data_IF_918656006783
#
_entry.id   IF_918656006783
#
_cell.length_a   1.000
_cell.length_b   1.000
_cell.length_c   1.000
_cell.angle_alpha   90.00
_cell.angle_beta   90.00
_cell.angle_gamma   90.00
#
_symmetry.space_group_name_H-M   'P 1'
#
loop_
_entity.id
_entity.type
_entity.pdbx_description
1 polymer ?
#
# COMPACT_ATOMS: atom_id res chain seq x y z
N UNK A 1 27.57 13.60 -2.64
CA UNK A 1 27.30 14.82 -3.59
C UNK A 1 26.87 14.49 -4.63
N UNK A 2 24.99 14.64 -4.69
CA UNK A 2 24.05 14.16 -5.48
C UNK A 2 23.83 15.39 -6.72
N UNK A 3 23.91 15.14 -8.02
CA UNK A 3 23.44 15.51 -9.10
C UNK A 3 22.69 15.23 -10.01
N UNK A 4 21.72 15.55 -9.86
CA UNK A 4 20.14 15.07 -10.95
C UNK A 4 19.70 16.47 -11.31
N UNK A 5 19.18 16.59 -12.36
CA UNK A 5 18.32 17.52 -13.37
C UNK A 5 16.79 17.08 -12.86
N UNK A 6 16.06 18.00 -12.46
CA UNK A 6 15.34 17.88 -12.21
C UNK A 6 13.92 18.43 -11.41
N UNK A 7 14.30 18.27 -10.12
CA UNK A 7 13.73 18.95 -8.92
C UNK A 7 14.90 19.79 -8.08
N UNK A 8 15.46 20.66 -8.35
CA UNK A 8 16.57 21.17 -7.52
C UNK A 8 15.92 21.78 -5.73
N UNK A 9 14.97 22.27 -5.98
CA UNK A 9 14.86 23.04 -4.93
C UNK A 9 13.95 22.28 -3.60
N UNK A 10 13.33 21.20 -3.78
CA UNK A 10 12.93 20.13 -2.77
C UNK A 10 13.96 19.22 -1.69
N UNK A 11 14.95 19.35 -2.47
CA UNK A 11 15.79 18.63 -1.46
C UNK A 11 16.35 19.10 -1.12
N UNK A 12 17.26 20.28 -0.75
CA UNK A 12 18.02 20.76 0.00
C UNK A 12 18.17 20.44 1.51
N UNK A 13 16.72 19.66 1.93
CA UNK A 13 17.11 20.05 3.62
C UNK A 13 17.21 18.44 3.85
N UNK A 14 17.57 17.94 5.02
CA UNK A 14 18.00 16.56 5.10
C UNK A 14 16.90 16.16 6.13
N UNK A 15 16.57 17.18 6.91
CA UNK A 15 15.22 16.51 7.58
C UNK A 15 13.74 16.10 7.03
N UNK A 16 14.02 16.66 5.75
CA UNK A 16 12.90 16.24 4.94
C UNK A 16 13.17 14.62 4.45
N UNK A 17 14.47 14.40 4.47
CA UNK A 17 14.63 13.11 3.45
C UNK A 17 14.74 11.45 4.39
N UNK A 18 14.32 11.18 3.90
CA UNK A 18 14.49 9.84 4.56
C UNK A 18 15.70 8.77 3.58
N UNK A 19 15.76 7.57 4.37
CA UNK A 19 17.20 6.73 3.71
C UNK A 19 16.71 5.22 4.29
N UNK A 20 17.20 4.56 3.72
CA UNK A 20 17.61 3.01 4.15
C UNK A 20 19.00 2.84 4.23
N UNK A 21 19.33 2.31 6.01
CA UNK A 21 20.76 2.13 6.53
C UNK A 21 20.84 0.43 7.21
N UNK A 22 21.92 0.15 8.21
CA UNK A 22 21.93 -0.86 8.63
C UNK A 22 21.73 -2.46 7.81
N UNK A 23 21.84 -2.11 6.37
CA UNK A 23 21.81 -3.16 5.26
C UNK A 23 22.92 -4.55 5.86
N UNK A 24 22.69 -5.96 6.55
CA UNK A 24 23.78 -6.62 6.91
C UNK A 24 23.12 -7.73 6.06
N UNK A 25 23.77 -8.61 4.54
CA UNK A 25 23.14 -9.45 3.72
C UNK A 25 23.68 -10.56 4.03
N UNK A 26 23.13 -11.38 4.48
CA UNK A 26 23.43 -13.22 4.93
C UNK A 26 22.78 -14.00 3.97
N UNK A 27 23.29 -15.08 2.99
CA UNK A 27 22.97 -16.28 2.06
C UNK A 27 22.86 -16.97 2.97
N UNK A 28 21.75 -18.03 3.59
CA UNK A 28 21.99 -19.33 4.35
C UNK A 28 22.70 -19.32 5.78
N UNK A 29 22.32 -17.89 6.29
CA UNK A 29 23.32 -17.53 7.86
C UNK A 29 24.28 -16.99 7.35
N UNK A 30 25.29 -17.44 6.13
CA UNK A 30 26.52 -16.69 6.11
C UNK A 30 26.44 -15.32 5.62
N UNK A 31 27.34 -14.50 6.23
CA UNK A 31 27.67 -13.14 5.83
C UNK A 31 28.20 -13.12 4.49
N UNK A 32 27.67 -12.29 3.28
CA UNK A 32 27.83 -12.10 2.13
C UNK A 32 28.18 -10.90 1.40
N UNK A 33 29.36 -11.02 0.60
CA UNK A 33 29.70 -9.68 -0.31
C UNK A 33 28.36 -8.97 -1.17
N UNK A 34 28.17 -7.82 -0.97
CA UNK A 34 27.58 -7.23 -1.71
C UNK A 34 27.87 -5.70 -2.04
N UNK A 35 27.20 -5.07 -2.96
CA UNK A 35 27.77 -3.57 -3.69
C UNK A 35 26.67 -2.74 -3.78
N UNK A 36 26.45 -1.57 -3.89
CA UNK A 36 25.68 -0.98 -4.25
C UNK A 36 25.95 -0.53 -5.88
N UNK A 37 24.99 -0.76 -6.97
CA UNK A 37 25.14 -0.80 -8.23
C UNK A 37 25.36 1.17 -8.38
N UNK A 38 26.50 1.04 -9.03
CA UNK A 38 27.27 2.34 -9.42
C UNK A 38 26.22 3.60 -10.12
N UNK A 39 26.15 4.73 -9.25
CA UNK A 39 25.18 5.95 -9.21
C UNK A 39 23.42 5.46 -9.24
N UNK A 40 23.48 4.24 -8.19
CA UNK A 40 22.04 3.97 -8.27
C UNK A 40 22.34 3.67 -6.86
N UNK A 41 22.06 4.47 -5.64
CA UNK A 41 21.89 4.41 -4.08
C UNK A 41 21.08 3.39 -3.73
N UNK A 42 20.01 2.92 -4.22
CA UNK A 42 18.99 2.03 -3.79
C UNK A 42 18.94 0.65 -4.52
N UNK A 43 20.24 0.81 -5.52
CA UNK A 43 20.03 -0.94 -5.82
C UNK A 43 21.37 -1.71 -5.47
N UNK A 44 21.52 -2.67 -4.76
CA UNK A 44 22.34 -3.53 -4.51
C UNK A 44 22.73 -4.79 -4.97
N UNK A 45 23.93 -4.88 -5.71
CA UNK A 45 24.09 -6.39 -6.37
C UNK A 45 24.48 -7.46 -4.67
N UNK A 46 23.61 -8.35 -4.88
CA UNK A 46 24.10 -9.92 -3.63
C UNK A 46 25.00 -10.88 -4.47
N UNK A 47 26.41 -11.33 -4.15
CA UNK A 47 27.08 -12.01 -4.88
C UNK A 47 27.51 -13.37 -4.14
N UNK A 48 26.61 -13.76 -5.16
CA UNK A 48 26.21 -15.56 -4.37
C UNK A 48 28.00 -16.36 -4.96
N UNK A 49 28.34 -16.44 -3.02
CA UNK A 49 29.76 -17.55 -3.51
C UNK A 49 29.96 -19.11 -4.32
N UNK A 50 28.38 -19.86 -4.34
CA UNK A 50 27.58 -20.64 -4.78
C UNK A 50 26.99 -20.22 -5.92
N UNK A 51 26.62 -20.79 -7.43
CA UNK A 51 25.95 -20.27 -8.02
C UNK A 51 24.44 -20.89 -7.86
N UNK A 52 23.06 -20.56 -7.89
CA UNK A 52 22.16 -20.94 -7.46
C UNK A 52 21.81 -21.81 -9.20
N UNK A 53 21.36 -23.20 -9.41
CA UNK A 53 20.87 -23.52 -10.23
C UNK A 53 19.66 -23.91 -10.44
N UNK A 54 18.59 -23.84 -11.65
CA UNK A 54 17.38 -23.83 -11.44
C UNK A 54 16.46 -24.72 -10.78
N UNK A 55 15.49 -24.33 -9.98
CA UNK A 55 14.79 -25.30 -8.69
C UNK A 55 15.13 -25.32 -7.32
N UNK A 56 16.72 -25.12 -7.37
CA UNK A 56 17.20 -24.56 -5.67
C UNK A 56 16.63 -23.71 -5.24
N UNK A 57 16.94 -23.17 -4.06
CA UNK A 57 16.46 -22.49 -3.11
C UNK A 57 17.72 -22.02 -1.96
N UNK A 58 17.55 -20.76 -2.06
CA UNK A 58 18.50 -19.88 -0.62
C UNK A 58 17.74 -18.86 0.03
N UNK A 59 18.27 -19.33 0.94
CA UNK A 59 17.65 -17.85 2.67
C UNK A 59 18.50 -16.94 2.34
N UNK A 60 18.08 -15.64 2.26
CA UNK A 60 18.77 -14.08 2.23
C UNK A 60 17.77 -13.63 3.51
N UNK A 61 18.78 -13.11 4.12
CA UNK A 61 18.16 -12.19 5.20
C UNK A 61 19.46 -11.16 5.12
N UNK A 62 18.40 -9.93 5.63
CA UNK A 62 18.93 -8.91 6.31
C UNK A 62 18.47 -7.83 7.32
N UNK A 63 19.08 -7.23 8.59
CA UNK A 63 18.47 -5.97 9.07
C UNK A 63 18.23 -5.00 8.09
N UNK A 64 17.45 -3.99 8.71
CA UNK A 64 17.85 -2.66 7.64
C UNK A 64 16.98 -1.42 8.93
N UNK A 65 17.07 -0.50 8.77
CA UNK A 65 16.35 0.83 9.12
C UNK A 65 16.30 1.53 8.12
N UNK A 66 14.62 2.20 8.24
CA UNK A 66 14.38 3.25 7.48
C UNK A 66 14.13 4.53 8.82
N UNK A 67 14.76 5.32 7.98
CA UNK A 67 14.46 6.98 8.20
C UNK A 67 12.80 7.51 7.26
N UNK A 68 11.75 7.36 7.73
CA UNK A 68 10.92 7.73 7.64
C UNK A 68 11.02 8.91 6.98
N UNK A 69 10.41 9.46 5.24
CA UNK A 69 10.97 10.91 5.01
C UNK A 69 9.35 12.13 5.66
N UNK A 70 9.02 12.60 5.15
CA UNK A 70 8.30 13.65 5.55
C UNK A 70 7.40 13.74 3.84
N UNK A 71 6.25 13.38 4.02
CA UNK A 71 5.09 12.66 3.42
C UNK A 71 4.36 13.35 2.33
N UNK A 72 5.56 14.91 2.46
CA UNK A 72 5.22 15.78 1.27
C UNK A 72 5.66 16.24 -0.11
N UNK A 73 6.46 14.31 -0.41
CA UNK A 73 7.39 14.40 -2.00
C UNK A 73 6.83 13.17 -2.59
N UNK A 74 6.52 12.28 -1.77
CA UNK A 74 6.58 10.74 -2.22
C UNK A 74 5.59 10.00 -0.96
N UNK A 75 5.11 8.91 -2.01
CA UNK A 75 4.59 8.11 -1.67
C UNK A 75 4.60 7.10 -0.33
N UNK A 76 5.83 7.36 0.17
CA UNK A 76 6.48 7.12 1.50
C UNK A 76 6.69 7.63 2.21
N UNK A 77 5.91 7.88 3.36
CA UNK A 77 6.28 9.11 4.78
C UNK A 77 5.63 9.30 5.77
N UNK A 78 5.12 10.24 6.29
CA UNK A 78 4.79 10.79 7.56
C UNK A 78 4.18 12.46 7.43
N UNK A 79 3.12 12.43 7.82
CA UNK A 79 2.78 13.97 7.95
C UNK A 79 2.27 14.17 9.78
N UNK A 80 2.69 14.59 10.23
CA UNK A 80 2.54 14.60 11.91
C UNK A 80 2.74 12.96 12.68
N UNK A 81 2.02 12.44 12.99
CA UNK A 81 1.80 11.35 13.37
C UNK A 81 0.93 10.19 12.65
N UNK A 82 0.63 10.31 11.54
CA UNK A 82 0.36 9.74 10.43
C UNK A 82 1.19 9.47 9.44
N UNK A 83 1.37 8.09 9.62
CA UNK A 83 2.40 7.21 8.46
C UNK A 83 1.56 6.14 7.50
N UNK A 84 2.97 6.69 6.28
CA UNK A 84 2.12 5.82 4.93
C UNK A 84 3.21 5.00 4.55
N UNK A 85 3.24 3.86 4.97
CA UNK A 85 4.42 2.83 4.85
C UNK A 85 4.32 2.02 3.44
N UNK A 86 5.04 2.39 2.05
CA UNK A 86 5.39 1.95 1.31
C UNK A 86 6.47 1.85 0.96
N UNK A 87 6.86 0.63 0.23
CA UNK A 87 8.46 0.20 -1.01
C UNK A 87 9.53 0.84 0.37
N UNK A 88 8.79 -0.12 1.50
CA UNK A 88 9.59 0.15 2.57
C UNK A 88 10.80 -1.15 3.18
N UNK A 89 10.80 -1.48 2.56
CA UNK A 89 11.78 -2.74 2.38
C UNK A 89 12.70 -3.10 1.15
N UNK A 90 13.69 -4.03 1.29
CA UNK A 90 14.48 -4.38 0.11
C UNK A 90 13.62 -5.28 -0.49
N UNK A 91 13.69 -5.11 -1.56
CA UNK A 91 12.78 -6.12 -2.65
C UNK A 91 13.96 -6.52 -3.61
N UNK A 92 13.72 -8.37 -4.19
CA UNK A 92 14.14 -8.81 -5.06
C UNK A 92 13.97 -7.91 -6.14
N UNK A 93 15.43 -7.85 -7.30
CA UNK A 93 14.71 -7.29 -8.41
C UNK A 93 13.97 -8.04 -9.48
N UNK A 94 13.03 -8.32 -10.31
CA UNK A 94 12.52 -8.90 -11.30
C UNK A 94 13.38 -10.04 -12.23
N UNK A 95 13.39 -11.04 -12.81
CA UNK A 95 14.18 -11.54 -13.50
C UNK A 95 13.53 -12.45 -14.95
N UNK A 96 13.00 -12.09 -16.07
CA UNK A 96 12.27 -12.69 -17.01
C UNK A 96 13.28 -12.41 -18.31
N UNK A 97 12.47 -12.89 -19.23
CA UNK A 97 12.85 -13.35 -20.36
C UNK A 97 13.94 -12.46 -20.94
N UNK A 98 13.81 -11.01 -20.56
CA UNK A 98 14.65 -9.77 -20.83
C UNK A 98 15.79 -9.65 -19.86
N UNK A 99 15.93 -10.40 -19.27
CA UNK A 99 16.64 -9.89 -17.42
C UNK A 99 16.25 -9.30 -17.01
N UNK A 100 17.31 -8.91 -16.11
CA UNK A 100 17.04 -8.25 -14.65
C UNK A 100 16.81 -6.87 -14.82
N UNK A 101 15.56 -6.38 -13.94
CA UNK A 101 14.81 -5.55 -13.93
C UNK A 101 15.39 -4.58 -12.60
N UNK A 102 16.37 -3.78 -12.51
CA UNK A 102 16.70 -2.99 -11.09
C UNK A 102 16.17 -1.82 -11.42
N UNK A 103 15.40 -1.82 -10.81
CA UNK A 103 14.62 -0.33 -11.12
C UNK A 103 14.56 0.32 -10.00
N UNK A 104 15.62 1.88 -10.12
CA UNK A 104 15.34 2.47 -8.98
C UNK A 104 14.18 2.99 -8.13
N UNK A 105 14.18 3.21 -7.13
CA UNK A 105 12.47 4.17 -6.52
C UNK A 105 12.45 5.66 -7.61
N UNK A 106 11.62 5.35 -7.40
CA UNK A 106 11.00 7.41 -7.60
C UNK A 106 9.73 7.43 -6.83
N UNK A 107 10.16 8.47 -6.86
CA UNK A 107 8.90 9.54 -5.30
C UNK A 107 7.44 9.61 -6.34
N UNK A 108 7.44 9.69 -7.38
CA UNK A 108 6.26 9.12 -8.20
C UNK A 108 6.22 7.96 -9.21
N UNK A 109 5.94 7.27 -9.35
CA UNK A 109 5.32 6.18 -10.53
C UNK A 109 5.50 4.81 -9.69
N UNK A 110 5.63 3.89 -11.14
CA UNK A 110 5.16 2.42 -10.79
C UNK A 110 6.26 1.49 -10.88
N UNK A 111 5.90 0.07 -10.48
CA UNK A 111 6.73 -1.21 -9.78
C UNK A 111 6.83 -2.22 -10.73
N UNK A 112 7.58 -2.67 -10.90
CA UNK A 112 7.90 -4.18 -11.10
C UNK A 112 8.48 -5.19 -10.12
N UNK A 113 7.70 -5.77 -9.44
CA UNK A 113 8.68 -6.79 -8.26
C UNK A 113 7.75 -8.57 -8.51
N UNK A 114 9.02 -9.07 -8.00
CA UNK A 114 8.32 -10.79 -8.17
C UNK A 114 7.21 -11.13 -7.08
N UNK A 115 6.31 -12.07 -7.47
CA UNK A 115 5.02 -12.48 -6.64
C UNK A 115 5.62 -13.74 -5.37
N UNK A 116 5.29 -13.36 -3.95
CA UNK A 116 5.56 -13.93 -2.78
C UNK A 116 4.27 -14.18 -2.18
N UNK A 117 5.03 -14.35 -0.56
CA UNK A 117 4.23 -15.15 0.34
C UNK A 117 5.06 -14.01 1.37
N UNK A 118 4.30 -13.10 1.89
CA UNK A 118 4.26 -12.55 3.24
C UNK A 118 3.86 -12.68 4.31
N UNK A 119 4.97 -12.42 5.57
CA UNK A 119 4.39 -12.96 7.00
C UNK A 119 5.14 -11.36 7.95
N UNK A 120 4.31 -10.83 8.03
CA UNK A 120 4.63 -9.33 8.22
C UNK A 120 3.92 -8.95 9.77
N UNK A 121 5.06 -8.64 10.67
CA UNK A 121 4.98 -8.48 11.84
C UNK A 121 4.87 -6.60 12.23
N UNK A 122 3.76 -5.78 12.34
CA UNK A 122 4.13 -4.70 13.06
C UNK A 122 4.12 -4.30 14.97
N UNK A 123 4.68 -3.79 15.02
CA UNK A 123 4.95 -3.41 16.29
C UNK A 123 4.84 -1.91 16.52
N UNK A 124 3.72 -1.24 17.41
CA UNK A 124 3.74 0.05 17.62
C UNK A 124 2.67 0.43 18.89
N UNK A 125 2.43 2.01 19.13
CA UNK A 125 1.72 1.88 20.22
C UNK A 125 0.28 1.50 20.11
N UNK A 126 -0.45 1.13 20.79
CA UNK A 126 -1.42 0.05 21.14
C UNK A 126 -2.72 0.52 20.89
N UNK A 127 -2.66 2.48 20.52
CA UNK A 127 -4.03 3.39 19.97
C UNK A 127 -3.85 3.59 18.83
N UNK A 128 -2.80 2.94 17.71
CA UNK A 128 -2.70 3.12 16.66
C UNK A 128 -3.88 2.27 15.92
N UNK A 129 -4.46 2.63 14.95
CA UNK A 129 -4.84 1.96 13.68
C UNK A 129 -4.58 1.83 12.46
N UNK A 130 -4.35 0.78 11.71
CA UNK A 130 -3.81 0.36 11.18
C UNK A 130 -4.19 -0.79 9.91
N UNK A 131 -4.28 0.09 8.66
CA UNK A 131 -4.74 -0.82 7.15
C UNK A 131 -3.65 -1.10 6.99
N UNK A 132 -3.79 -2.36 6.41
CA UNK A 132 -2.21 -2.93 5.69
C UNK A 132 -2.68 -4.23 4.58
N UNK A 133 -1.57 -4.55 3.53
CA UNK A 133 -2.18 -5.30 2.57
C UNK A 133 -2.00 -6.08 3.41
N UNK A 134 -2.55 -7.14 3.02
CA UNK A 134 -2.79 -8.85 3.69
C UNK A 134 -3.83 -9.21 4.69
N UNK A 135 -4.09 -10.24 5.03
CA UNK A 135 -5.03 -10.72 5.84
C UNK A 135 -4.79 -10.61 7.67
N UNK A 136 -5.04 -9.70 8.39
CA UNK A 136 -5.04 -9.89 9.50
C UNK A 136 -4.81 -11.26 10.38
N UNK A 137 -4.34 -11.77 10.84
CA UNK A 137 -4.53 -12.88 11.75
C UNK A 137 -5.01 -12.59 13.36
N UNK A 138 -4.55 -12.04 13.93
CA UNK A 138 -4.98 -11.61 15.20
C UNK A 138 -6.23 -11.44 15.33
N UNK A 139 -7.14 -12.32 15.73
CA UNK A 139 -8.74 -12.23 16.58
C UNK A 139 -9.48 -10.83 17.46
N UNK A 140 -8.22 -11.21 18.32
CA UNK A 140 -8.94 -9.73 18.94
C UNK A 140 -8.79 -8.30 18.77
N UNK A 141 -7.70 -8.21 17.68
CA UNK A 141 -7.83 -7.46 16.47
C UNK A 141 -8.76 -6.92 15.49
N UNK A 142 -8.96 -7.75 15.00
CA UNK A 142 -9.98 -7.91 13.84
C UNK A 142 -11.68 -7.62 14.88
N UNK A 143 -11.78 -7.96 15.99
CA UNK A 143 -13.16 -8.18 17.29
C UNK A 143 -12.86 -6.04 17.44
N UNK A 144 -11.81 -5.81 17.61
CA UNK A 144 -11.78 -4.78 17.98
C UNK A 144 -12.24 -3.41 16.97
N UNK A 145 -11.43 -4.00 15.25
CA UNK A 145 -12.17 -3.18 14.22
C UNK A 145 -13.51 -3.21 13.93
N UNK A 146 -14.35 -4.49 14.76
CA UNK A 146 -15.78 -4.50 13.73
C UNK A 146 -16.04 -3.89 15.40
N UNK A 147 -15.43 -2.92 16.80
CA UNK A 147 -16.13 -2.58 17.66
C UNK A 147 -16.21 -1.14 16.90
N UNK A 148 -15.09 -0.75 16.37
CA UNK A 148 -15.02 0.34 15.71
C UNK A 148 -15.54 0.83 14.30
N UNK A 149 -16.29 -0.10 13.90
CA UNK A 149 -16.99 0.13 12.54
C UNK A 149 -18.61 0.01 13.16
N UNK A 150 -18.80 -0.34 14.10
CA UNK A 150 -20.20 -0.20 14.95
C UNK A 150 -20.33 1.05 15.84
N UNK A 151 -19.13 1.69 16.04
CA UNK A 151 -19.21 3.26 16.14
C UNK A 151 -19.56 4.42 15.10
N UNK A 152 -20.69 4.82 15.52
CA UNK A 152 -20.68 6.09 14.16
C UNK A 152 -20.90 7.14 15.02
N UNK A 153 -20.46 7.83 16.00
CA UNK A 153 -20.42 9.01 16.97
C UNK A 153 -19.95 10.19 16.21
N UNK A 154 -18.85 9.65 15.09
CA UNK A 154 -18.42 10.50 14.17
C UNK A 154 -19.13 11.01 12.77
N UNK A 155 -20.28 10.69 12.87
CA UNK A 155 -21.10 11.28 11.82
C UNK A 155 -21.98 12.16 12.80
N UNK A 156 -21.64 12.22 13.94
CA UNK A 156 -22.78 13.74 14.51
C UNK A 156 -21.70 14.84 14.73
N UNK A 157 -20.12 14.51 14.28
CA UNK A 157 -19.16 15.98 14.70
C UNK A 157 -19.58 16.61 14.36
N UNK A 158 -20.12 17.98 14.37
CA UNK A 158 -19.85 19.43 14.49
C UNK A 158 -19.24 19.70 13.65
N UNK A 159 -18.68 20.22 12.18
CA UNK A 159 -17.62 20.30 11.56
C UNK A 159 -16.16 21.06 11.90
N UNK A 160 -15.77 20.01 13.05
CA UNK A 160 -14.75 20.34 14.12
C UNK A 160 -13.51 19.05 13.36
N UNK A 161 -12.86 19.71 12.53
CA UNK A 161 -11.60 18.83 11.84
C UNK A 161 -10.77 18.86 13.49
N UNK A 162 -11.17 17.75 13.60
CA UNK A 162 -9.74 17.02 14.98
C UNK A 162 -8.06 16.97 13.70
N UNK A 163 -7.71 17.96 14.48
CA UNK A 163 -6.28 18.25 14.05
C UNK A 163 -5.28 17.85 14.30
N UNK A 164 -5.50 17.73 15.74
CA UNK A 164 -4.53 17.22 16.61
C UNK A 164 -3.98 15.81 17.00
N UNK A 165 -3.04 14.94 17.15
CA UNK A 165 -2.87 13.90 17.32
C UNK A 165 -3.38 13.28 18.75
N UNK A 166 -3.57 12.62 18.95
CA UNK A 166 -3.90 12.13 20.45
C UNK A 166 -2.74 11.51 21.32
N UNK A 167 -2.66 11.58 22.22
CA UNK A 167 -1.07 11.26 23.35
C UNK A 167 -1.13 9.66 22.51
N UNK A 168 0.44 9.07 22.10
CA UNK A 168 0.69 7.62 22.15
C UNK A 168 0.08 7.20 23.12
N UNK A 169 0.11 5.40 22.99
CA UNK A 169 -0.34 5.05 24.16
C UNK A 169 1.54 4.52 24.75
N UNK A 170 1.82 4.42 25.86
CA UNK A 170 3.38 3.77 26.12
C UNK A 170 3.17 2.42 26.25
N UNK A 171 1.82 1.39 26.13
CA UNK A 171 1.58 0.04 25.73
C UNK A 171 1.73 0.08 23.81
N UNK A 172 2.58 -1.45 23.76
CA UNK A 172 2.80 -1.33 22.28
C UNK A 172 1.63 -3.15 22.07
N UNK A 173 1.42 -2.97 20.94
CA UNK A 173 0.51 -4.13 20.52
C UNK A 173 1.69 -4.32 18.76
N UNK A 174 1.67 -5.61 18.49
CA UNK A 174 2.01 -6.61 17.65
C UNK A 174 1.14 -6.92 16.75
N UNK A 175 0.69 -6.73 15.12
CA UNK A 175 -0.05 -7.15 14.45
C UNK A 175 0.38 -8.13 13.33
N UNK A 176 -0.13 -9.03 13.17
CA UNK A 176 0.66 -10.00 12.11
C UNK A 176 -0.77 -9.90 11.47
N UNK A 177 0.46 -9.56 9.67
CA UNK A 177 -0.40 -10.05 8.88
C UNK A 177 0.27 -10.75 7.78
N UNK A 178 -0.36 -11.89 6.70
CA UNK A 178 0.15 -12.72 5.78
C UNK A 178 -0.93 -12.86 4.76
N UNK A 179 -0.25 -13.06 3.82
CA UNK A 179 -0.57 -13.00 2.00
C UNK A 179 0.40 -13.56 1.60
N UNK A 180 -0.61 -14.88 0.54
CA UNK A 180 0.47 -14.90 -0.56
C UNK A 180 -0.50 -14.61 -2.16
N UNK A 181 0.90 -14.98 -2.79
CA UNK A 181 0.64 -14.46 -4.49
C UNK A 181 0.45 -12.89 -4.31
N UNK A 182 1.00 -12.49 -3.47
CA UNK A 182 1.33 -10.54 -3.98
C UNK A 182 2.96 -10.06 -3.76
N UNK A 183 3.03 -8.86 -5.02
CA UNK A 183 4.20 -8.71 -5.46
C UNK A 183 4.82 -7.60 -4.52
N UNK A 184 3.72 -6.52 -3.35
CA UNK A 184 4.01 -5.68 -2.85
C UNK A 184 3.49 -5.61 -1.79
N UNK A 185 3.86 -5.18 -0.43
CA UNK A 185 3.28 -5.13 0.72
C UNK A 185 3.27 -3.52 1.47
N UNK A 186 2.06 -2.65 1.26
CA UNK A 186 1.84 -1.14 2.06
C UNK A 186 1.38 -1.49 3.61
N UNK A 187 1.19 -0.08 4.18
CA UNK A 187 0.68 -0.16 5.61
C UNK A 187 0.42 1.66 5.88
N UNK A 188 -0.88 1.27 6.67
CA UNK A 188 -1.00 3.03 7.06
C UNK A 188 -1.70 2.99 8.52
N UNK A 189 -1.23 3.85 9.13
CA UNK A 189 -1.20 4.15 10.83
C UNK A 189 -1.61 5.61 10.87
N UNK A 190 -2.69 5.74 11.71
CA UNK A 190 -3.50 6.76 12.10
C UNK A 190 -4.06 6.27 13.62
N UNK A 191 -3.70 7.17 14.59
CA UNK A 191 -4.59 7.16 15.86
C UNK A 191 -6.00 7.25 15.81
N UNK A 192 -6.71 8.70 14.78
CA UNK A 192 -7.80 9.18 14.29
C UNK A 192 -8.72 8.33 13.23
N UNK A 193 -8.05 7.43 13.02
CA UNK A 193 -8.70 6.60 12.07
C UNK A 193 -10.70 6.22 12.51
N UNK A 194 -11.54 6.80 12.11
CA UNK A 194 -13.04 5.71 11.95
C UNK A 194 -12.87 4.95 10.84
N UNK A 195 -13.40 3.85 11.11
CA UNK A 195 -13.18 2.49 10.77
C UNK A 195 -14.90 2.51 10.21
N UNK A 196 -15.13 1.63 9.03
CA UNK A 196 -15.88 0.96 8.45
C UNK A 196 -15.85 0.16 7.79
N UNK A 197 -16.71 -1.28 8.08
CA UNK A 197 -16.26 -2.41 7.86
C UNK A 197 -17.35 -3.40 7.35
N UNK A 198 -17.27 -4.32 6.30
CA UNK A 198 -18.53 -4.75 5.86
C UNK A 198 -17.59 -6.50 5.63
N UNK A 199 -18.78 -7.57 4.79
CA UNK A 199 -18.59 -8.29 4.12
C UNK A 199 -19.53 -8.18 2.94
N UNK A 200 -18.93 -8.65 1.70
CA UNK A 200 -19.64 -8.95 0.57
C UNK A 200 -19.46 -10.06 0.13
N UNK A 201 -20.57 -10.58 -1.04
CA UNK A 201 -20.56 -11.87 -1.53
C UNK A 201 -19.98 -11.32 -3.22
N UNK A 202 -19.03 -12.28 -3.62
CA UNK A 202 -19.10 -12.20 -4.85
C UNK A 202 -19.90 -12.97 -5.83
N UNK A 203 -20.28 -11.98 -7.51
CA UNK A 203 -21.23 -12.64 -7.39
C UNK A 203 -21.09 -13.85 -8.21
N UNK A 204 -19.80 -14.35 -8.90
CA UNK A 204 -19.94 -15.70 -9.28
C UNK A 204 -19.59 -16.70 -8.67
N UNK A 205 -18.35 -16.52 -7.90
CA UNK A 205 -18.01 -17.57 -6.76
C UNK A 205 -18.59 -17.97 -5.53
N UNK A 206 -19.63 -16.80 -5.22
CA UNK A 206 -20.01 -16.88 -4.04
C UNK A 206 -19.02 -16.52 -2.33
N UNK A 207 -17.80 -15.83 -2.88
CA UNK A 207 -17.11 -16.18 -2.08
C UNK A 207 -16.89 -14.80 -1.20
N UNK A 208 -16.61 -14.86 0.22
CA UNK A 208 -17.20 -13.70 1.10
C UNK A 208 -15.61 -13.00 0.83
N UNK A 209 -15.77 -11.29 0.73
CA UNK A 209 -14.25 -10.67 0.67
C UNK A 209 -15.01 -9.59 1.87
N UNK A 210 -13.88 -9.54 2.66
CA UNK A 210 -14.25 -8.34 4.21
C UNK A 210 -13.65 -7.27 3.27
N UNK A 211 -14.21 -5.79 3.13
CA UNK A 211 -14.06 -4.78 2.44
C UNK A 211 -14.27 -3.32 3.72
N UNK A 212 -13.16 -2.84 3.79
CA UNK A 212 -12.84 -1.48 4.88
C UNK A 212 -12.35 -0.22 4.66
N UNK A 213 -13.11 0.67 4.99
CA UNK A 213 -12.72 1.87 5.03
C UNK A 213 -11.93 2.73 6.45
N UNK A 214 -10.95 3.54 5.83
CA UNK A 214 -10.10 3.82 6.82
C UNK A 214 -9.75 5.56 6.92
N UNK A 215 -10.73 6.17 7.69
CA UNK A 215 -10.58 7.77 7.34
C UNK A 215 -10.46 8.96 8.74
N UNK A 216 -10.45 9.61 8.00
CA UNK A 216 -10.64 10.83 9.70
C UNK A 216 -11.45 11.71 9.23
N UNK A 217 -11.81 12.57 10.49
CA UNK A 217 -12.80 14.20 10.25
C UNK A 217 -12.66 14.74 8.86
N UNK A 218 -10.88 14.51 8.55
CA UNK A 218 -10.69 15.51 7.36
C UNK A 218 -12.10 15.17 6.17
N UNK A 219 -13.06 15.27 5.59
CA UNK A 219 -13.94 14.77 4.66
C UNK A 219 -14.38 13.50 5.30
N UNK A 220 -14.91 13.36 6.42
CA UNK A 220 -15.84 12.38 7.11
C UNK A 220 -17.20 12.24 6.69
N UNK A 221 -17.35 13.32 6.03
CA UNK A 221 -18.92 13.81 5.19
C UNK A 221 -18.65 13.02 3.52
N UNK A 222 -17.59 13.12 3.53
CA UNK A 222 -17.55 12.48 1.87
C UNK A 222 -17.26 10.89 2.11
N UNK A 223 -16.58 10.42 3.20
CA UNK A 223 -16.21 9.10 3.44
C UNK A 223 -17.09 8.39 3.92
N UNK A 224 -17.87 8.57 4.50
CA UNK A 224 -19.39 7.90 5.32
C UNK A 224 -20.04 7.18 4.33
N UNK A 225 -19.61 7.24 2.60
CA UNK A 225 -20.76 6.46 1.40
C UNK A 225 -19.26 5.86 0.98
N UNK A 226 -18.02 6.02 1.49
CA UNK A 226 -16.77 5.33 0.77
C UNK A 226 -17.05 3.99 0.89
N UNK A 227 -17.73 3.18 1.50
CA UNK A 227 -17.88 1.79 1.88
C UNK A 227 -18.22 0.75 0.91
N UNK A 228 -19.46 1.77 0.60
CA UNK A 228 -20.57 1.23 -0.58
C UNK A 228 -19.65 1.57 -2.09
N UNK A 229 -19.01 2.23 -1.99
CA UNK A 229 -17.97 2.36 -3.16
C UNK A 229 -16.91 1.36 -3.78
N UNK A 230 -16.30 1.05 -2.46
CA UNK A 230 -15.67 -0.28 -2.38
C UNK A 230 -16.50 -1.30 -2.72
N UNK A 231 -17.51 -1.44 -2.10
CA UNK A 231 -18.68 -2.72 -1.94
C UNK A 231 -19.23 -2.76 -3.43
N UNK A 232 -19.60 -1.61 -4.34
CA UNK A 232 -20.23 -1.68 -5.61
C UNK A 232 -18.66 -1.40 -6.74
N UNK A 233 -17.61 -1.28 -6.39
CA UNK A 233 -16.75 -1.63 -7.61
C UNK A 233 -16.52 -2.93 -7.37
N UNK A 234 -16.00 -3.16 -6.46
CA UNK A 234 -15.03 -5.18 -6.35
C UNK A 234 -16.59 -5.71 -6.57
N UNK A 235 -17.77 -5.45 -6.92
CA UNK A 235 -18.61 -6.32 -6.91
C UNK A 235 -18.74 -6.53 -8.48
N UNK A 236 -18.57 -5.04 -9.05
CA UNK A 236 -18.98 -4.45 -10.58
C UNK A 236 -17.85 -5.08 -11.35
N UNK A 237 -16.60 -4.95 -10.69
CA UNK A 237 -15.37 -5.85 -11.59
C UNK A 237 -15.39 -7.12 -11.30
N UNK A 238 -15.83 -7.32 -10.61
CA UNK A 238 -16.05 -9.22 -9.88
C UNK A 238 -16.84 -9.66 -11.40
N UNK A 239 -18.24 -8.69 -12.25
CA UNK A 239 -18.81 -9.11 -12.60
C UNK A 239 -18.93 -9.56 -13.89
N UNK A 240 -18.15 -8.31 -14.44
CA UNK A 240 -17.29 -7.83 -16.16
C UNK A 240 -15.95 -8.61 -15.69
N UNK A 241 -14.85 -9.09 -15.39
CA UNK A 241 -13.47 -9.47 -15.31
C UNK A 241 -13.37 -10.36 -14.40
N UNK A 242 -13.75 -11.09 -13.57
CA UNK A 242 -13.90 -12.30 -12.71
C UNK A 242 -13.46 -11.67 -11.05
N UNK A 243 -13.87 -12.80 -10.36
CA UNK A 243 -13.57 -12.48 -8.84
C UNK A 243 -12.74 -12.31 -8.88
N UNK A 244 -12.75 -10.83 -7.54
CA UNK A 244 -12.34 -10.60 -6.83
C UNK A 244 -10.89 -11.37 -6.31
N UNK A 245 -9.67 -11.13 -6.41
CA UNK A 245 -8.23 -12.12 -6.13
C UNK A 245 -8.22 -12.68 -4.79
N UNK A 246 -8.26 -11.40 -4.31
CA UNK A 246 -7.69 -11.10 -2.94
C UNK A 246 -9.18 -11.49 -1.83
N UNK A 247 -8.96 -11.92 -0.27
CA UNK A 247 -9.74 -12.09 0.50
C UNK A 247 -10.11 -10.74 1.11
N UNK A 248 -9.48 -9.58 0.99
CA UNK A 248 -10.01 -8.78 1.50
C UNK A 248 -9.76 -7.06 1.11
N UNK A 249 -9.94 -5.75 1.13
CA UNK A 249 -9.82 -4.87 0.71
C UNK A 249 -9.93 -3.91 1.52
N UNK A 250 -8.94 -2.52 1.59
CA UNK A 250 -9.15 -1.46 2.20
C UNK A 250 -9.31 -0.38 1.57
N UNK A 251 -9.69 0.69 1.70
CA UNK A 251 -9.40 2.13 1.57
C UNK A 251 -9.04 2.63 2.63
N UNK A 252 -7.79 3.23 2.24
CA UNK A 252 -7.31 4.19 3.67
C UNK A 252 -7.77 5.72 2.77
N UNK A 253 -7.72 6.61 3.27
CA UNK A 253 -8.04 8.26 3.29
C UNK A 253 -6.43 8.73 3.64
N UNK A 254 -5.72 9.36 3.41
CA UNK A 254 -4.42 9.77 3.56
C UNK A 254 -4.31 11.40 3.01
N UNK A 255 -3.22 12.06 3.57
CA UNK A 255 -2.86 13.35 3.71
C UNK A 255 -2.06 13.70 2.03
N UNK A 256 -1.93 12.82 1.81
CA UNK A 256 -0.98 12.32 0.13
C UNK A 256 -1.19 13.52 -0.48
N UNK A 257 -0.29 14.10 -0.90
CA UNK A 257 0.33 15.17 -1.18
C UNK A 257 0.72 15.16 -3.08
N UNK A 258 0.83 13.53 -3.37
CA UNK A 258 1.42 13.40 -4.27
C UNK A 258 0.23 12.12 -5.17
N UNK A 259 -0.19 12.12 -6.10
CA UNK A 259 -1.45 11.95 -6.81
C UNK A 259 -2.67 11.66 -6.21
N UNK A 260 -3.49 10.93 -6.67
CA UNK A 260 -5.09 11.73 -6.41
C UNK A 260 -5.15 9.93 -5.36
N UNK A 261 -4.33 8.88 -5.86
CA UNK A 261 -4.74 7.62 -5.42
C UNK A 261 -3.46 6.83 -5.49
N UNK A 262 -3.22 5.60 -4.60
CA UNK A 262 -2.18 4.84 -5.15
C UNK A 262 -2.40 3.08 -4.85
N UNK A 263 -2.29 2.77 -5.52
CA UNK A 263 -2.84 0.91 -5.38
C UNK A 263 -1.51 -0.03 -4.27
N UNK A 264 -1.79 -1.14 -3.97
CA UNK A 264 -1.51 -1.49 -3.30
C UNK A 264 -2.12 -3.22 -3.69
N UNK A 265 -1.96 -4.67 -3.29
CA UNK A 265 -2.38 -5.62 -3.24
C UNK A 265 -3.28 -5.39 -1.82
N UNK A 266 -4.36 -5.94 -2.28
CA UNK A 266 -5.67 -5.65 -1.07
C UNK A 266 -5.40 -4.25 -0.46
N UNK A 267 -4.93 -2.95 -0.75
CA UNK A 267 -5.18 -1.59 -0.34
C UNK A 267 -5.06 -0.98 -1.26
N UNK A 268 -5.95 0.19 -1.21
CA UNK A 268 -5.20 1.58 -1.35
C UNK A 268 -5.37 2.65 -0.52
N UNK A 269 -4.46 3.75 -1.25
CA UNK A 269 -4.33 4.78 -0.57
C UNK A 269 -4.90 6.02 -1.08
N UNK A 270 -6.02 6.85 -0.74
CA UNK A 270 -6.73 8.06 -1.66
C UNK A 270 -6.40 9.58 -0.85
N UNK A 271 -6.20 10.01 -1.29
CA UNK A 271 -5.99 11.80 -1.11
C UNK A 271 -7.09 12.38 -0.90
N UNK A 272 -7.09 13.48 -0.97
CA UNK A 272 -8.87 14.69 -0.79
C UNK A 272 -8.92 14.42 -2.03
N UNK A 273 -10.62 14.28 -2.09
CA UNK A 273 -11.50 14.47 -3.46
C UNK A 273 -12.16 15.73 -3.31
N UNK A 274 -12.77 16.07 -4.47
CA UNK A 274 -13.47 17.52 -4.37
C UNK A 274 -14.90 16.86 -4.10
N UNK A 275 -15.47 16.13 -4.57
CA UNK A 275 -16.85 15.80 -4.23
C UNK A 275 -16.92 13.95 -4.14
N UNK A 276 -18.03 13.86 -4.07
CA UNK A 276 -18.46 12.80 -3.99
C UNK A 276 -18.36 11.73 -5.10
N UNK A 277 -18.59 12.42 -6.52
CA UNK A 277 -18.13 11.31 -7.73
C UNK A 277 -16.87 11.01 -7.50
N UNK A 278 -16.14 12.64 -7.55
CA UNK A 278 -14.00 12.10 -7.76
C UNK A 278 -13.73 11.16 -6.79
N UNK A 279 -14.06 11.15 -5.34
CA UNK A 279 -14.47 10.42 -4.55
C UNK A 279 -14.01 8.63 -5.10
N UNK A 280 -15.84 8.59 -5.45
CA UNK A 280 -16.23 7.09 -6.36
C UNK A 280 -14.88 6.71 -7.25
N UNK A 281 -14.91 7.81 -8.37
CA UNK A 281 -14.42 7.45 -9.33
C UNK A 281 -12.51 7.18 -8.60
N UNK A 282 -12.11 7.88 -8.10
CA UNK A 282 -10.81 7.60 -7.69
C UNK A 282 -10.73 6.01 -7.00
N UNK A 283 -11.89 5.71 -6.12
CA UNK A 283 -11.87 4.62 -5.43
C UNK A 283 -11.89 3.11 -6.01
N UNK A 284 -13.00 3.47 -7.13
CA UNK A 284 -13.04 2.59 -8.16
C UNK A 284 -12.11 2.11 -8.70
N UNK A 285 -11.07 3.35 -9.74
CA UNK A 285 -10.21 2.89 -10.00
C UNK A 285 -8.83 2.71 -9.47
N UNK A 286 -8.40 2.68 -8.20
CA UNK A 286 -7.85 2.16 -7.50
C UNK A 286 -8.17 0.56 -7.15
N UNK A 287 -9.47 0.07 -6.90
CA UNK A 287 -9.98 -1.02 -6.46
C UNK A 287 -9.43 -2.35 -7.96
N UNK A 288 -9.90 -1.30 -9.27
CA UNK A 288 -9.81 -1.94 -10.68
C UNK A 288 -8.14 -2.43 -10.85
N UNK A 289 -7.15 -1.72 -10.42
CA UNK A 289 -5.90 -2.69 -10.26
C UNK A 289 -5.58 -3.47 -9.67
N UNK A 290 -6.78 -4.09 -8.81
CA UNK A 290 -6.63 -5.27 -8.71
C UNK A 290 -6.40 -6.79 -9.11
N UNK A 291 -7.20 -6.30 -10.01
CA UNK A 291 -6.63 -7.37 -11.34
C UNK A 291 -5.65 -7.22 -12.25
N UNK A 292 -5.23 -5.99 -12.64
CA UNK A 292 -4.17 -5.66 -13.83
C UNK A 292 -2.94 -5.41 -13.48
N UNK A 293 -2.77 -5.11 -12.48
CA UNK A 293 -1.67 -4.36 -11.34
C UNK A 293 -1.03 -5.93 -10.04
N UNK A 294 -2.58 -5.71 -9.88
CA UNK A 294 -1.88 -7.01 -8.79
C UNK A 294 -2.08 -8.18 -9.30
N UNK A 295 -3.14 -8.86 -9.53
CA UNK A 295 -3.58 -10.10 -9.78
C UNK A 295 -2.33 -10.76 -11.26
N UNK A 296 -2.23 -10.17 -12.09
CA UNK A 296 -1.79 -10.28 -13.26
C UNK A 296 -0.31 -9.70 -13.26
N UNK A 297 -0.12 -8.34 -12.67
CA UNK A 297 1.49 -8.46 -12.01
C UNK A 297 2.12 -7.48 -13.31
N UNK A 298 1.73 -7.13 -14.32
CA UNK A 298 2.17 -6.65 -15.65
C UNK A 298 3.41 -5.90 -15.30
N UNK A 299 4.33 -5.79 -16.12
CA UNK A 299 5.50 -4.95 -16.13
C UNK A 299 5.19 -3.21 -16.24
N UNK A 300 4.24 -2.64 -15.74
CA UNK A 300 3.81 -1.24 -15.47
C UNK A 300 4.87 -0.17 -15.84
N UNK A 301 6.30 -0.47 -15.06
CA UNK A 301 7.26 0.76 -15.48
C UNK A 301 7.37 0.76 -17.33
N UNK A 302 7.09 -0.45 -17.89
CA UNK A 302 7.89 -0.76 -18.83
C UNK A 302 6.53 -0.59 -19.97
N UNK A 303 5.09 -1.28 -19.71
CA UNK A 303 4.25 -1.22 -20.26
C UNK A 303 3.07 -0.17 -19.62
N UNK A 304 3.12 0.69 -19.28
CA UNK A 304 2.34 1.37 -17.80
C UNK A 304 0.37 1.38 -18.35
N UNK A 305 0.57 1.15 -19.91
CA UNK A 305 -0.66 1.00 -20.50
C UNK A 305 -1.75 -0.23 -20.59
N UNK A 306 -0.81 -1.37 -19.57
CA UNK A 306 -1.52 -2.39 -19.86
C UNK A 306 -1.96 -2.54 -18.60
N UNK A 307 -1.78 -1.50 -16.98
CA UNK A 307 -2.26 -1.64 -16.32
C UNK A 307 -3.27 -0.20 -16.24
N UNK A 308 -2.81 0.78 -16.53
CA UNK A 308 -3.72 2.05 -16.36
C UNK A 308 -4.77 2.41 -17.31
N UNK A 309 -4.42 2.19 -18.69
CA UNK A 309 -4.95 1.85 -19.97
C UNK A 309 -6.36 1.21 -19.59
N UNK A 310 -6.32 -0.44 -19.48
CA UNK A 310 -7.29 -0.96 -18.36
C UNK A 310 -7.78 -0.63 -17.28
N UNK A 311 -7.74 -0.15 -16.43
CA UNK A 311 -8.03 0.24 -15.47
C UNK A 311 -9.15 1.69 -15.56
N UNK A 312 -8.45 2.48 -16.27
CA UNK A 312 -9.29 3.28 -16.79
C UNK A 312 -10.31 3.67 -17.28
N UNK A 313 -10.03 2.49 -18.48
CA UNK A 313 -11.72 1.68 -19.19
C UNK A 313 -12.77 1.46 -18.19
N UNK A 314 -12.07 0.65 -17.78
CA UNK A 314 -13.28 -0.12 -16.87
C UNK A 314 -13.91 0.82 -15.74
N UNK A 315 -12.77 1.59 -15.03
CA UNK A 315 -13.22 2.77 -14.04
C UNK A 315 -14.82 4.01 -14.74
N UNK A 316 -14.18 4.11 -16.26
CA UNK A 316 -15.25 5.15 -16.85
C UNK A 316 -16.55 4.08 -17.17
N UNK A 317 -16.16 2.84 -17.88
CA UNK A 317 -17.87 2.24 -17.86
C UNK A 317 -18.50 1.62 -16.15
N UNK A 318 -17.66 1.87 -15.35
CA UNK A 318 -18.72 1.72 -13.82
C UNK A 318 -19.43 3.00 -13.76
N UNK A 319 -18.31 4.07 -13.67
CA UNK A 319 -19.36 5.02 -13.55
C UNK A 319 -20.44 6.06 -14.48
N UNK A 320 -19.65 5.31 -15.69
CA UNK A 320 -21.26 5.53 -16.66
C UNK A 320 -22.36 5.07 -16.44
N UNK A 321 -22.28 3.60 -15.86
CA UNK A 321 -23.36 2.45 -15.73
C UNK A 321 -23.95 2.71 -14.29
N UNK A 322 -23.64 3.53 -13.54
CA UNK A 322 -23.77 4.08 -12.46
C UNK A 322 -24.46 5.17 -11.92
N UNK A 323 -24.32 6.22 -12.38
CA UNK A 323 -24.67 7.85 -12.70
C UNK A 323 -25.57 7.91 -14.04
#
# INVERSE_FOLDING_TARGET
MFQFYGKQRLFKDPELRGNIDSLDFKVNHKRVYWELLPNQPDICIINLETPLIPGDSIQITTPFRVKIPKGVVSRLGHIGESYQISQWYPKPAVYDQTGWHPMSYLDQGEFYSEFGCFEVHITLPDNYIVGATGNLQNHSKIEMLDKLSADTSWVKTDNVKETDFPVSSKQLKTLHYSANKIHDFAWFADKRFHVQKEKIILPHSGREVTTMVLFTDEQSELWRDALSYVNEAITYFSDKIGDYPYQNYTAVQSALTSGSGMEYPGITVIGLADDAYSLDEVISHEICHSWFYSALGSNERRYPFMDEGITSAYTDRYLKDKY
#
